data_IF_151556013555
#
_entry.id   IF_151556013555
#
_cell.length_a   1.000
_cell.length_b   1.000
_cell.length_c   1.000
_cell.angle_alpha   90.00
_cell.angle_beta   90.00
_cell.angle_gamma   90.00
#
_symmetry.space_group_name_H-M   'P 1'
#
loop_
_entity.id
_entity.type
_entity.pdbx_description
1 polymer ?
#
# COMPACT_ATOMS: atom_id res chain seq x y z
N UNK A 1 -9.10 -15.24 3.97
CA UNK A 1 -8.62 -15.33 2.66
C UNK A 1 -8.17 -17.07 2.34
N UNK A 2 -8.93 -17.94 1.47
CA UNK A 2 -8.34 -18.79 1.41
C UNK A 2 -6.77 -18.97 0.80
N UNK A 3 -6.27 -20.26 1.28
CA UNK A 3 -4.94 -20.64 0.97
C UNK A 3 -5.00 -21.35 -0.21
N UNK A 4 -4.55 -20.71 -1.42
CA UNK A 4 -4.68 -21.44 -2.63
C UNK A 4 -3.20 -21.99 -2.82
N UNK A 5 -3.30 -23.48 -3.33
CA UNK A 5 -2.01 -23.66 -3.60
C UNK A 5 -1.84 -23.49 -4.80
N UNK A 6 -0.55 -23.21 -5.78
CA UNK A 6 0.03 -23.26 -6.67
C UNK A 6 1.28 -24.02 -7.42
N UNK A 7 1.31 -24.44 -8.18
CA UNK A 7 2.86 -25.38 -8.57
C UNK A 7 3.80 -24.43 -9.02
N UNK A 8 3.41 -23.63 -9.23
CA UNK A 8 4.75 -22.61 -10.03
C UNK A 8 4.34 -21.03 -9.96
N UNK A 9 5.48 -20.04 -9.39
CA UNK A 9 5.51 -18.94 -9.70
C UNK A 9 4.59 -18.20 -10.69
N UNK A 10 4.80 -18.21 -11.79
CA UNK A 10 4.02 -18.06 -12.54
C UNK A 10 2.22 -18.14 -12.86
N UNK A 11 2.55 -19.10 -12.09
CA UNK A 11 0.72 -19.59 -12.10
C UNK A 11 0.30 -18.69 -10.77
N UNK A 12 1.11 -18.54 -9.81
CA UNK A 12 0.92 -17.16 -8.68
C UNK A 12 0.40 -16.00 -8.99
N UNK A 13 1.60 -15.77 -10.00
CA UNK A 13 1.46 -14.24 -10.60
C UNK A 13 0.51 -14.16 -11.36
N UNK A 14 -0.34 -15.10 -12.46
CA UNK A 14 -1.36 -14.90 -13.15
C UNK A 14 -2.72 -14.98 -12.28
N UNK A 15 -2.58 -15.62 -10.76
CA UNK A 15 -3.48 -15.12 -10.25
C UNK A 15 -3.82 -14.14 -9.57
N UNK A 16 -3.09 -13.40 -9.20
CA UNK A 16 -2.94 -12.12 -9.11
C UNK A 16 -3.74 -11.04 -9.06
N UNK A 17 -4.00 -11.11 -10.73
CA UNK A 17 -4.48 -10.34 -11.31
C UNK A 17 -5.62 -10.71 -12.04
N UNK A 18 -6.86 -9.93 -11.67
CA UNK A 18 -8.15 -10.09 -12.23
C UNK A 18 -8.31 -9.25 -13.80
N UNK A 19 -8.36 -10.17 -14.67
CA UNK A 19 -8.30 -9.98 -15.74
C UNK A 19 -9.72 -9.50 -16.94
N UNK A 20 -10.39 -10.35 -16.13
CA UNK A 20 -11.95 -9.77 -16.02
C UNK A 20 -12.91 -9.61 -14.56
N UNK A 21 -13.13 -8.02 -14.51
CA UNK A 21 -13.16 -8.08 -13.54
C UNK A 21 -14.98 -7.77 -13.54
N UNK A 22 -15.29 -8.03 -12.97
CA UNK A 22 -16.76 -8.20 -12.58
C UNK A 22 -17.30 -7.00 -11.43
N UNK A 23 -18.68 -6.73 -11.35
CA UNK A 23 -19.32 -6.02 -10.71
C UNK A 23 -19.02 -6.48 -8.97
N UNK A 24 -19.23 -7.41 -9.03
CA UNK A 24 -18.69 -8.35 -7.46
C UNK A 24 -17.41 -8.06 -7.31
N UNK A 25 -16.27 -7.97 -8.15
CA UNK A 25 -15.33 -8.06 -7.84
C UNK A 25 -14.80 -6.74 -7.64
N UNK A 26 -15.26 -5.50 -7.76
CA UNK A 26 -14.97 -4.31 -7.41
C UNK A 26 -15.83 -3.77 -6.26
N UNK A 27 -17.31 -3.96 -5.63
CA UNK A 27 -18.07 -4.18 -4.35
C UNK A 27 -16.92 -4.87 -3.20
N UNK A 28 -16.26 -6.28 -3.71
CA UNK A 28 -15.34 -6.74 -2.97
C UNK A 28 -14.13 -5.37 -2.34
N UNK A 29 -13.28 -5.03 -3.84
CA UNK A 29 -12.51 -4.42 -3.68
C UNK A 29 -12.78 -2.94 -2.98
N UNK A 30 -14.08 -2.31 -3.24
CA UNK A 30 -13.96 -1.43 -1.99
C UNK A 30 -14.63 -1.18 -0.90
N UNK A 31 -15.14 -2.43 -0.43
CA UNK A 31 -15.11 -2.84 0.94
C UNK A 31 -13.87 -3.18 1.56
N UNK A 32 -12.91 -4.03 0.83
CA UNK A 32 -11.62 -4.12 1.24
C UNK A 32 -10.68 -2.59 1.65
N UNK A 33 -10.96 -1.64 0.55
CA UNK A 33 -10.34 -0.78 0.73
C UNK A 33 -11.14 0.44 1.77
N UNK A 34 -12.23 0.98 2.03
CA UNK A 34 -12.64 1.25 2.93
C UNK A 34 -12.22 0.51 4.54
N UNK A 35 -12.46 -0.91 4.63
CA UNK A 35 -11.85 -1.12 6.12
C UNK A 35 -10.51 -0.96 6.17
N UNK A 36 -9.50 -0.90 4.97
CA UNK A 36 -8.04 -0.60 5.32
C UNK A 36 -7.73 0.83 5.23
N UNK A 37 -8.42 1.71 5.13
CA UNK A 37 -8.78 3.05 4.98
C UNK A 37 -9.07 3.40 6.48
N UNK A 38 -10.19 2.76 7.02
CA UNK A 38 -10.53 2.88 8.53
C UNK A 38 -9.32 2.73 9.34
N UNK A 39 -8.69 1.21 9.28
CA UNK A 39 -7.49 0.71 10.20
C UNK A 39 -6.44 1.63 10.08
N UNK A 40 -6.14 1.89 9.08
CA UNK A 40 -4.31 2.55 8.69
C UNK A 40 -4.43 4.20 8.40
N UNK A 41 -5.97 4.58 8.91
CA UNK A 41 -6.25 6.18 8.56
C UNK A 41 -4.92 6.79 9.16
N UNK A 42 -4.55 7.37 8.38
CA UNK A 42 -2.97 8.29 7.89
C UNK A 42 -3.66 9.30 8.78
N UNK A 43 -2.88 9.62 9.35
CA UNK A 43 -3.07 10.97 9.99
C UNK A 43 -1.48 12.07 9.54
N UNK A 44 -1.60 12.71 8.59
CA UNK A 44 -0.27 13.30 8.47
C UNK A 44 -1.00 14.88 8.83
N UNK A 45 0.09 15.54 9.25
CA UNK A 45 0.11 17.19 9.48
C UNK A 45 -0.91 17.90 8.09
N UNK A 46 -2.21 18.70 8.04
CA UNK A 46 -2.80 19.04 7.14
C UNK A 46 -1.98 20.34 6.44
N UNK A 47 -1.78 20.38 5.61
CA UNK A 47 -1.67 21.56 4.94
C UNK A 47 -0.42 21.64 3.55
N UNK A 48 -0.10 22.54 2.95
CA UNK A 48 0.69 22.34 1.53
C UNK A 48 2.41 22.32 2.01
N UNK A 49 3.00 21.37 1.29
CA UNK A 49 4.13 21.37 1.99
C UNK A 49 4.95 21.38 0.75
N UNK A 50 5.98 22.20 0.50
CA UNK A 50 7.10 22.43 -0.63
C UNK A 50 8.01 21.43 -0.28
N UNK A 51 8.35 20.80 -1.17
CA UNK A 51 9.34 19.90 -1.32
C UNK A 51 10.56 20.31 -2.66
N UNK A 52 11.34 20.03 -2.37
CA UNK A 52 12.88 20.28 -3.68
C UNK A 52 12.36 18.67 -5.32
N UNK A 53 12.05 17.98 -4.24
CA UNK A 53 11.97 16.88 -5.43
C UNK A 53 10.66 15.84 -4.51
N UNK A 54 10.59 14.70 -5.00
CA UNK A 54 9.83 13.07 -4.56
C UNK A 54 10.61 12.75 -3.44
N UNK A 55 11.95 12.85 -3.60
CA UNK A 55 12.63 11.84 -1.92
C UNK A 55 12.47 12.96 -1.34
N UNK A 56 12.43 13.82 -1.20
CA UNK A 56 12.02 14.70 0.21
C UNK A 56 10.76 14.57 0.70
N UNK A 57 9.83 14.62 0.10
CA UNK A 57 8.35 14.11 0.22
C UNK A 57 8.32 13.10 0.89
N UNK A 58 8.81 11.93 0.58
CA UNK A 58 9.05 10.60 0.88
C UNK A 58 9.75 10.61 1.95
N UNK A 59 10.66 11.07 2.42
CA UNK A 59 11.60 11.27 3.54
C UNK A 59 10.67 11.58 4.70
N UNK A 60 10.21 12.54 4.41
CA UNK A 60 9.05 13.61 5.50
C UNK A 60 7.63 12.83 5.97
N UNK A 61 7.53 12.07 4.90
CA UNK A 61 6.53 10.97 4.88
C UNK A 61 6.99 9.56 5.89
N UNK A 62 7.91 9.42 6.42
CA UNK A 62 8.83 8.52 6.22
C UNK A 62 8.96 8.40 8.04
N UNK A 63 9.23 9.92 8.10
CA UNK A 63 9.34 10.75 9.32
C UNK A 63 7.78 10.53 10.17
N UNK A 64 7.22 10.92 9.72
CA UNK A 64 5.34 10.60 9.92
C UNK A 64 5.07 9.34 10.57
N UNK A 65 5.57 8.31 9.83
CA UNK A 65 4.87 7.20 9.87
C UNK A 65 5.60 6.50 11.06
N UNK A 66 7.01 6.93 11.15
CA UNK A 66 7.60 6.18 12.48
C UNK A 66 7.41 7.15 13.44
N UNK A 67 7.29 8.41 13.65
CA UNK A 67 6.64 9.42 14.77
C UNK A 67 5.19 8.97 15.32
N UNK A 68 4.28 7.92 14.56
CA UNK A 68 3.07 7.19 14.86
C UNK A 68 3.61 5.85 15.12
N UNK A 69 4.91 5.24 14.98
CA UNK A 69 4.79 3.61 15.97
C UNK A 69 4.69 3.04 14.73
N UNK A 70 4.54 3.40 13.86
CA UNK A 70 4.74 2.22 12.60
C UNK A 70 6.19 1.66 12.16
N UNK A 71 6.15 0.75 12.40
CA UNK A 71 7.46 0.00 12.50
C UNK A 71 7.88 -0.01 11.01
N UNK A 72 8.64 0.10 10.44
CA UNK A 72 8.97 -0.25 8.78
C UNK A 72 10.19 -0.80 8.62
N UNK A 73 10.42 -2.06 7.96
CA UNK A 73 11.69 -2.81 7.65
C UNK A 73 12.35 -1.49 7.01
N UNK A 74 13.54 -1.92 6.83
CA UNK A 74 14.77 -1.71 5.77
C UNK A 74 14.53 -1.56 4.02
N UNK A 75 13.70 -2.70 4.06
CA UNK A 75 13.10 -2.75 2.28
C UNK A 75 11.84 -1.48 2.19
N UNK A 76 11.53 -1.36 3.08
CA UNK A 76 10.65 0.11 2.81
C UNK A 76 11.12 1.07 2.52
N UNK A 77 12.39 1.79 3.14
CA UNK A 77 13.38 2.92 2.71
C UNK A 77 13.94 2.41 1.38
N UNK A 78 14.29 1.43 0.85
CA UNK A 78 14.71 1.19 -0.51
C UNK A 78 13.36 1.26 -1.98
N UNK A 79 12.00 0.84 -1.33
CA UNK A 79 11.42 1.25 -2.31
C UNK A 79 10.99 2.41 -2.87
N UNK A 80 11.20 3.70 -2.15
CA UNK A 80 10.60 5.15 -1.90
C UNK A 80 12.10 6.02 -2.78
N UNK A 81 13.30 4.92 -2.97
CA UNK A 81 14.87 5.90 -2.98
C UNK A 81 15.00 4.98 -4.48
N UNK A 82 14.06 4.83 -4.86
CA UNK A 82 14.29 4.73 -6.76
C UNK A 82 13.51 5.57 -7.46
#
# INVERSE_FOLDING_TARGET
MPIMKYRSLEEAEKALWCFYPTEHYYRRVSGFYELFCKLLSPSYPKGVFKYKDINDANRQRFEWDISRGIQKDKSYQSFYSR
#
